data_IF_563501877146
#
_entry.id   IF_563501877146
#
_cell.length_a   1.000
_cell.length_b   1.000
_cell.length_c   1.000
_cell.angle_alpha   90.00
_cell.angle_beta   90.00
_cell.angle_gamma   90.00
#
_symmetry.space_group_name_H-M   'P 1'
#
loop_
_entity.id
_entity.type
_entity.pdbx_description
1 polymer ?
#
# COMPACT_ATOMS: atom_id res chain seq x y z
N UNK A 1 8.93 3.35 0.33
CA UNK A 1 7.67 3.61 0.97
C UNK A 1 7.76 2.20 2.60
N UNK A 2 7.47 2.42 3.51
CA UNK A 2 7.33 1.75 4.85
C UNK A 2 5.94 1.65 5.63
N UNK A 3 5.26 2.72 5.67
CA UNK A 3 4.08 2.64 6.33
C UNK A 3 3.32 2.86 5.73
N UNK A 4 1.78 2.64 5.91
CA UNK A 4 0.80 3.19 5.31
C UNK A 4 0.07 4.76 5.15
N UNK A 5 1.23 5.51 5.89
CA UNK A 5 1.21 6.94 5.60
C UNK A 5 2.15 7.56 4.72
N UNK A 6 1.72 8.48 4.82
CA UNK A 6 2.50 9.33 3.17
C UNK A 6 3.72 10.27 3.77
N UNK A 7 4.42 9.98 2.92
CA UNK A 7 6.31 10.72 3.80
C UNK A 7 6.26 11.82 4.13
N UNK A 8 5.34 12.89 3.40
CA UNK A 8 4.84 14.29 4.11
C UNK A 8 3.75 14.64 5.10
N UNK A 9 3.12 13.29 5.62
CA UNK A 9 2.22 13.27 6.65
C UNK A 9 2.66 13.68 8.09
N UNK A 10 2.12 14.61 8.54
CA UNK A 10 2.36 15.05 10.54
C UNK A 10 2.06 13.76 10.93
N UNK A 11 1.24 13.15 10.61
CA UNK A 11 1.52 11.87 11.38
C UNK A 11 2.27 10.44 11.40
N UNK A 12 3.25 10.80 10.13
CA UNK A 12 4.13 9.75 9.67
C UNK A 12 4.45 9.50 11.27
N UNK A 13 5.57 7.79 11.43
CA UNK A 13 6.06 7.20 12.37
C UNK A 13 7.19 7.39 12.00
N UNK A 14 8.35 8.22 12.59
CA UNK A 14 9.74 8.92 12.06
C UNK A 14 10.34 7.41 12.67
N UNK A 15 10.10 6.67 13.87
CA UNK A 15 10.84 5.71 14.41
C UNK A 15 11.35 4.48 13.38
N UNK A 16 9.93 4.50 12.90
CA UNK A 16 10.01 3.47 11.76
C UNK A 16 11.12 3.52 10.19
N UNK A 17 11.72 2.11 9.95
CA UNK A 17 12.67 2.38 8.66
C UNK A 17 12.07 1.63 7.94
N UNK A 18 12.58 1.63 6.62
CA UNK A 18 12.48 0.65 5.30
C UNK A 18 13.08 -0.43 5.58
N UNK A 19 12.74 -1.66 5.35
CA UNK A 19 13.68 -2.97 5.12
C UNK A 19 14.79 -2.84 4.15
N UNK A 20 15.83 -2.88 4.23
CA UNK A 20 16.56 -3.49 3.21
C UNK A 20 16.83 -4.84 2.16
N UNK A 21 16.30 -4.67 1.08
CA UNK A 21 16.50 -6.05 0.28
C UNK A 21 17.37 -6.64 0.82
N UNK A 22 17.06 -7.69 1.14
CA UNK A 22 18.19 -8.72 1.60
C UNK A 22 17.32 -10.35 1.39
N UNK A 23 17.94 -11.01 0.31
CA UNK A 23 17.86 -12.47 -0.08
C UNK A 23 18.25 -13.47 1.08
N UNK A 24 19.37 -13.09 1.14
CA UNK A 24 19.51 -14.11 2.10
C UNK A 24 18.75 -14.29 3.42
N UNK A 25 18.35 -13.12 4.11
CA UNK A 25 17.47 -13.15 5.06
C UNK A 25 16.03 -13.57 5.04
N UNK A 26 15.51 -12.99 3.68
CA UNK A 26 14.54 -13.76 2.90
C UNK A 26 14.65 -15.29 2.85
N UNK A 27 15.72 -16.21 2.46
CA UNK A 27 15.74 -17.50 2.36
C UNK A 27 15.53 -17.93 3.86
N UNK A 28 16.07 -17.08 4.65
CA UNK A 28 16.14 -18.00 6.54
C UNK A 28 15.04 -17.62 7.13
N UNK A 29 14.35 -16.83 6.30
CA UNK A 29 12.44 -16.86 6.79
C UNK A 29 11.91 -17.30 6.47
N UNK A 30 11.92 -17.86 5.36
CA UNK A 30 11.23 -18.84 4.51
C UNK A 30 11.32 -20.28 4.98
N UNK A 31 12.64 -20.96 5.64
CA UNK A 31 13.09 -22.12 5.99
C UNK A 31 12.85 -22.17 7.26
N UNK A 32 12.90 -20.92 8.32
CA UNK A 32 11.86 -21.10 9.39
C UNK A 32 10.59 -20.83 9.25
N UNK A 33 9.79 -20.68 8.26
CA UNK A 33 8.34 -21.04 8.05
C UNK A 33 8.18 -22.34 7.49
N UNK A 34 9.20 -23.42 7.36
CA UNK A 34 8.88 -24.44 7.24
C UNK A 34 8.87 -25.00 5.43
N UNK A 35 9.08 -24.09 4.64
CA UNK A 35 9.76 -23.82 3.40
C UNK A 35 10.86 -24.55 2.93
N UNK A 36 11.35 -25.25 1.81
CA UNK A 36 12.80 -25.71 1.35
C UNK A 36 12.85 -25.71 -0.25
N UNK A 37 14.33 -25.79 -1.00
CA UNK A 37 14.29 -25.81 -2.24
C UNK A 37 14.49 -26.93 -2.39
N UNK A 38 13.99 -27.82 -3.46
CA UNK A 38 14.39 -28.65 -4.74
C UNK A 38 15.57 -28.87 -5.08
N UNK A 39 16.11 -29.66 -5.57
CA UNK A 39 16.95 -29.83 -6.03
C UNK A 39 17.21 -29.14 -7.48
N UNK A 40 16.43 -28.76 -8.23
CA UNK A 40 16.04 -28.18 -9.28
C UNK A 40 16.35 -26.27 -8.57
N UNK A 41 15.80 -25.94 -7.27
CA UNK A 41 16.26 -24.61 -6.81
C UNK A 41 14.32 -24.31 -7.01
N UNK A 42 13.82 -25.35 -6.99
CA UNK A 42 12.33 -24.38 -7.15
C UNK A 42 12.07 -24.37 -5.61
N UNK A 43 11.30 -22.99 -4.92
CA UNK A 43 10.59 -23.13 -3.65
C UNK A 43 9.32 -24.23 -3.46
N UNK A 44 9.45 -25.05 -2.31
CA UNK A 44 8.36 -26.11 -1.80
C UNK A 44 7.97 -25.77 -0.27
N UNK A 45 6.49 -25.47 -0.59
CA UNK A 45 6.10 -25.73 1.02
C UNK A 45 6.34 -26.70 1.77
N UNK A 46 5.49 -26.55 3.28
CA UNK A 46 5.81 -27.69 4.47
C UNK A 46 4.91 -29.10 3.78
N UNK A 47 3.86 -28.45 3.00
CA UNK A 47 3.11 -29.87 2.18
C UNK A 47 3.63 -30.48 0.92
N UNK A 48 4.66 -30.21 0.50
CA UNK A 48 5.65 -30.42 -0.90
C UNK A 48 5.14 -30.16 -1.76
N UNK A 49 4.24 -28.90 -1.65
CA UNK A 49 4.05 -28.41 -3.42
C UNK A 49 4.53 -27.04 -3.51
N UNK A 50 5.26 -26.97 -4.73
CA UNK A 50 5.83 -25.65 -5.17
C UNK A 50 4.94 -24.39 -5.16
N UNK A 51 5.42 -23.75 -4.76
CA UNK A 51 5.21 -22.07 -4.67
C UNK A 51 4.75 -21.36 -6.04
N UNK A 52 3.75 -21.74 -6.47
CA UNK A 52 3.22 -20.75 -7.82
C UNK A 52 1.71 -20.63 -7.41
N UNK A 53 1.95 -18.81 -7.78
CA UNK A 53 1.18 -17.87 -7.33
C UNK A 53 0.71 -17.14 -9.21
N UNK A 54 -0.61 -16.41 -8.83
CA UNK A 54 -0.66 -15.12 -9.78
C UNK A 54 -0.78 -13.61 -9.01
N UNK A 55 0.55 -13.06 -9.85
CA UNK A 55 0.11 -11.75 -9.27
C UNK A 55 -0.53 -10.39 -10.45
N UNK A 56 -1.33 -10.01 -10.05
CA UNK A 56 -2.11 -9.27 -11.09
C UNK A 56 -2.02 -7.28 -10.90
N UNK A 57 -2.20 -6.86 -12.08
CA UNK A 57 -2.20 -5.44 -11.80
C UNK A 57 -3.02 -4.86 -12.62
N UNK A 58 -3.64 -3.49 -12.81
CA UNK A 58 -3.78 -2.99 -14.28
C UNK A 58 -3.46 -2.71 -15.65
N UNK A 59 -3.82 -3.32 -16.64
CA UNK A 59 -3.19 -3.18 -18.08
C UNK A 59 -3.15 -1.61 -18.46
N UNK A 60 -2.34 -1.02 -19.18
CA UNK A 60 -2.40 0.13 -19.09
C UNK A 60 -1.57 1.25 -18.08
N UNK A 61 -1.21 0.16 -17.04
CA UNK A 61 -0.16 1.81 -16.17
C UNK A 61 1.43 0.89 -16.31
N UNK A 62 1.53 1.61 -17.06
CA UNK A 62 3.22 1.24 -17.84
C UNK A 62 4.13 1.25 -16.12
N UNK A 63 4.08 1.75 -15.30
CA UNK A 63 5.01 2.22 -14.20
C UNK A 63 4.39 1.09 -13.16
N UNK A 64 3.11 0.79 -13.22
CA UNK A 64 2.55 -0.72 -12.41
C UNK A 64 3.55 -1.67 -12.67
N UNK A 65 2.99 -1.90 -13.88
CA UNK A 65 2.92 -2.87 -15.05
C UNK A 65 4.97 -3.35 -15.09
N UNK A 66 5.70 -2.60 -15.04
CA UNK A 66 7.32 -2.55 -14.47
C UNK A 66 7.63 -3.27 -13.03
N UNK A 67 6.88 -2.26 -12.17
CA UNK A 67 7.04 -2.67 -10.98
C UNK A 67 6.77 -4.30 -11.19
N UNK A 68 5.48 -5.30 -11.33
CA UNK A 68 5.47 -6.03 -11.82
C UNK A 68 6.19 -7.21 -12.40
N UNK A 69 6.78 -6.60 -13.30
CA UNK A 69 8.20 -7.34 -13.54
C UNK A 69 9.10 -7.60 -12.52
N UNK A 70 9.83 -6.58 -12.32
CA UNK A 70 10.45 -6.60 -10.89
C UNK A 70 9.98 -7.61 -9.69
N UNK A 71 9.27 -7.64 -9.06
CA UNK A 71 8.43 -7.77 -8.16
C UNK A 71 8.40 -9.83 -8.60
N UNK A 72 8.37 -9.71 -9.91
CA UNK A 72 8.00 -11.44 -10.41
C UNK A 72 9.37 -11.85 -9.96
N UNK A 73 10.90 -10.63 -10.45
CA UNK A 73 12.26 -11.36 -10.57
C UNK A 73 12.41 -11.73 -9.00
N UNK A 74 12.35 -10.98 -8.29
CA UNK A 74 12.99 -10.55 -6.68
C UNK A 74 11.88 -11.89 -6.33
N UNK A 75 10.92 -12.20 -6.41
CA UNK A 75 10.33 -13.98 -6.02
C UNK A 75 10.72 -15.00 -6.57
N UNK A 76 10.86 -14.95 -8.06
CA UNK A 76 11.74 -15.75 -8.75
C UNK A 76 13.11 -16.63 -8.50
N UNK A 77 14.13 -15.14 -8.07
CA UNK A 77 15.40 -15.25 -7.55
C UNK A 77 15.36 -16.23 -5.69
N UNK A 78 13.61 -16.44 -5.36
CA UNK A 78 13.57 -16.93 -4.13
C UNK A 78 12.98 -18.36 -4.36
N UNK A 79 12.86 -18.75 -5.78
CA UNK A 79 12.58 -20.50 -6.06
C UNK A 79 11.19 -20.18 -6.80
N UNK A 80 10.22 -18.99 -5.90
CA UNK A 80 8.70 -19.29 -6.73
C UNK A 80 8.37 -19.44 -7.76
N UNK A 81 7.42 -19.67 -8.35
CA UNK A 81 6.94 -19.32 -9.67
C UNK A 81 5.98 -18.78 -10.19
N UNK A 82 5.82 -17.26 -10.47
CA UNK A 82 5.21 -16.04 -10.64
C UNK A 82 4.38 -16.14 -11.70
N UNK A 83 2.96 -15.92 -11.65
CA UNK A 83 2.42 -15.92 -13.31
C UNK A 83 2.19 -14.18 -13.07
N UNK A 84 2.34 -13.11 -13.96
CA UNK A 84 2.48 -11.56 -13.85
C UNK A 84 1.27 -11.48 -14.87
N UNK A 85 -0.02 -11.26 -14.69
CA UNK A 85 -1.16 -11.28 -15.44
C UNK A 85 -1.93 -9.75 -14.99
N UNK A 86 -1.37 -8.94 -15.83
CA UNK A 86 -2.03 -7.17 -16.28
C UNK A 86 -3.22 -7.60 -17.06
N UNK A 87 -4.47 -7.34 -16.20
CA UNK A 87 -5.66 -7.18 -16.63
C UNK A 87 -6.09 -5.83 -16.89
N UNK A 88 -7.85 -5.67 -17.36
CA UNK A 88 -8.23 -4.60 -17.22
C UNK A 88 -9.00 -4.09 -15.87
N UNK A 89 -9.07 -3.11 -15.71
CA UNK A 89 -8.87 -2.04 -14.52
C UNK A 89 -10.57 -3.21 -13.74
N UNK A 90 -11.80 -3.05 -14.64
CA UNK A 90 -13.03 -3.42 -13.83
C UNK A 90 -12.81 -4.76 -13.54
N UNK A 91 -12.33 -5.82 -14.12
CA UNK A 91 -11.70 -7.21 -14.48
C UNK A 91 -10.61 -7.20 -13.20
N UNK A 92 -9.62 -6.75 -12.92
CA UNK A 92 -9.25 -6.84 -11.20
C UNK A 92 -10.30 -5.73 -10.21
N UNK A 93 -10.94 -4.97 -10.36
CA UNK A 93 -11.70 -4.62 -9.15
C UNK A 93 -12.31 -5.74 -8.91
N UNK A 94 -13.11 -6.31 -10.24
CA UNK A 94 -14.00 -7.64 -9.75
C UNK A 94 -13.46 -8.44 -8.88
N UNK A 95 -12.35 -9.07 -9.50
CA UNK A 95 -11.65 -10.07 -8.88
C UNK A 95 -11.05 -9.63 -7.23
N UNK A 96 -10.79 -8.78 -7.00
CA UNK A 96 -10.05 -8.05 -5.54
C UNK A 96 -11.83 -7.88 -4.40
N UNK A 97 -12.38 -7.21 -5.31
CA UNK A 97 -13.72 -7.07 -4.23
C UNK A 97 -15.41 -8.01 -4.52
N UNK A 98 -15.53 -8.96 -5.27
CA UNK A 98 -16.74 -9.71 -5.42
C UNK A 98 -16.08 -10.64 -5.92
N UNK A 99 -15.36 -11.68 -6.40
CA UNK A 99 -15.20 -13.21 -7.09
C UNK A 99 -14.19 -13.63 -6.25
N UNK A 100 -12.63 -12.84 -5.17
CA UNK A 100 -11.76 -13.30 -4.54
C UNK A 100 -10.85 -13.95 -5.15
N UNK A 101 -10.64 -14.16 -6.26
CA UNK A 101 -10.38 -15.10 -6.91
C UNK A 101 -8.91 -14.62 -7.41
N UNK A 102 -7.82 -14.22 -6.34
CA UNK A 102 -6.93 -13.85 -6.79
C UNK A 102 -5.50 -13.98 -5.89
N UNK A 103 -4.44 -14.09 -5.85
CA UNK A 103 -2.65 -14.32 -4.98
C UNK A 103 -2.66 -12.83 -4.39
N UNK A 104 -2.22 -12.17 -5.54
CA UNK A 104 -1.37 -11.17 -5.34
C UNK A 104 -2.02 -10.24 -6.13
N UNK A 105 -1.44 -8.68 -5.83
CA UNK A 105 -2.40 -7.38 -6.96
C UNK A 105 -1.30 -6.46 -6.13
N UNK A 106 -0.53 -5.80 -7.26
CA UNK A 106 -0.11 -4.20 -7.25
C UNK A 106 -0.75 -3.64 -7.79
N UNK A 107 -1.43 -2.90 -6.70
CA UNK A 107 -2.19 -1.43 -7.01
C UNK A 107 -1.82 0.05 -6.08
N UNK A 108 -2.46 0.56 -5.99
CA UNK A 108 -2.54 2.28 -5.75
C UNK A 108 -3.56 2.58 -4.12
N UNK A 109 -2.97 2.88 -3.07
CA UNK A 109 -4.05 3.54 -2.87
C UNK A 109 -3.43 5.37 -2.51
N UNK A 110 -4.66 5.95 -2.75
CA UNK A 110 -4.43 7.66 -2.55
C UNK A 110 -4.61 7.80 -0.87
N UNK A 111 -3.77 8.46 -0.52
CA UNK A 111 -3.71 8.70 1.15
C UNK A 111 -4.21 9.86 1.38
N UNK A 112 -4.46 10.92 2.34
CA UNK A 112 -4.12 12.64 2.83
C UNK A 112 -2.86 12.49 4.08
N UNK A 113 -1.92 13.60 3.31
CA UNK A 113 -0.78 14.04 4.45
C UNK A 113 -1.18 14.70 5.82
N UNK A 114 -2.75 15.15 6.20
CA UNK A 114 -3.06 15.69 7.03
C UNK A 114 -3.86 14.78 8.05
N UNK A 115 -4.52 13.54 7.72
CA UNK A 115 -5.64 13.06 8.58
C UNK A 115 -5.41 11.51 8.19
N UNK A 116 -5.17 10.85 8.78
CA UNK A 116 -5.03 9.25 8.91
C UNK A 116 -6.29 8.66 8.84
N UNK A 117 -7.51 9.27 9.30
CA UNK A 117 -8.64 8.88 9.21
C UNK A 117 -9.13 8.60 7.75
N UNK A 118 -8.84 9.01 6.84
CA UNK A 118 -9.02 8.76 5.36
C UNK A 118 -8.77 7.62 4.89
N UNK A 119 -7.74 6.77 5.56
CA UNK A 119 -7.39 5.53 5.47
C UNK A 119 -8.73 4.40 6.19
N UNK A 120 -9.30 4.44 6.89
CA UNK A 120 -10.21 3.63 7.36
C UNK A 120 -10.95 2.80 6.46
N UNK A 121 -11.22 3.05 5.47
CA UNK A 121 -11.36 1.50 4.66
C UNK A 121 -10.98 0.45 3.89
N UNK A 122 -9.68 0.78 4.25
CA UNK A 122 -8.47 -0.12 4.48
C UNK A 122 -8.31 -0.78 5.49
N UNK A 123 -8.10 -0.03 6.76
CA UNK A 123 -7.01 -0.53 8.03
C UNK A 123 -8.62 -0.93 8.86
N UNK A 124 -9.63 0.03 8.75
CA UNK A 124 -10.78 -0.92 10.14
C UNK A 124 -11.17 -2.28 9.15
N UNK A 125 -11.17 -3.15 9.87
CA UNK A 125 -11.99 -4.78 9.90
C UNK A 125 -13.25 -4.89 9.11
N UNK A 126 -14.24 -3.69 9.14
CA UNK A 126 -15.41 -3.83 8.34
C UNK A 126 -15.01 -2.82 7.51
N UNK A 127 -14.24 -2.15 6.88
CA UNK A 127 -13.47 -1.31 5.83
C UNK A 127 -13.91 -2.60 4.55
N UNK A 128 -14.53 -1.51 3.61
CA UNK A 128 -15.12 -1.79 2.20
C UNK A 128 -13.84 -2.43 1.17
N UNK A 129 -12.56 -1.59 1.59
CA UNK A 129 -11.45 -1.54 0.75
C UNK A 129 -10.30 -2.78 2.00
N UNK A 130 -10.82 -3.36 3.06
CA UNK A 130 -9.91 -4.36 3.60
C UNK A 130 -9.34 -5.58 2.62
N UNK A 131 -9.06 -5.04 1.79
CA UNK A 131 -8.52 -6.54 0.83
C UNK A 131 -7.55 -7.42 1.36
N UNK A 132 -6.58 -7.14 2.23
CA UNK A 132 -5.87 -7.97 2.85
C UNK A 132 -6.24 -9.55 3.70
N UNK A 133 -7.62 -9.04 4.06
CA UNK A 133 -8.54 -9.94 4.74
C UNK A 133 -9.99 -9.95 4.83
N UNK A 134 -10.54 -9.99 3.64
CA UNK A 134 -11.65 -9.24 2.96
C UNK A 134 -12.48 -11.24 3.15
N UNK A 135 -13.85 -10.81 4.09
CA UNK A 135 -14.70 -11.61 3.67
C UNK A 135 -15.78 -11.67 3.08
N UNK A 136 -16.15 -13.33 2.90
CA UNK A 136 -17.97 -13.16 1.69
C UNK A 136 -18.74 -13.38 2.88
N UNK A 137 -18.48 -13.27 4.32
CA UNK A 137 -19.59 -13.05 5.19
C UNK A 137 -19.25 -12.37 6.06
N UNK A 138 -20.07 -10.96 6.40
CA UNK A 138 -19.88 -10.23 7.31
C UNK A 138 -20.06 -10.47 9.12
N UNK A 139 -19.49 -11.37 9.38
CA UNK A 139 -19.54 -11.89 10.67
C UNK A 139 -19.42 -10.63 11.48
N UNK A 140 -20.14 -9.76 12.28
CA UNK A 140 -19.60 -8.41 12.81
C UNK A 140 -19.09 -8.53 14.30
N UNK A 141 -18.69 -10.02 13.85
CA UNK A 141 -18.24 -9.68 15.77
C UNK A 141 -16.49 -10.17 15.17
N UNK A 142 -15.72 -10.82 14.46
CA UNK A 142 -15.11 -11.58 14.26
C UNK A 142 -14.18 -10.79 13.56
N UNK A 143 -12.95 -9.78 13.62
CA UNK A 143 -11.35 -9.81 13.44
C UNK A 143 -10.86 -11.01 13.36
N UNK A 144 -10.29 -11.21 11.98
CA UNK A 144 -9.62 -12.58 12.24
C UNK A 144 -8.15 -12.53 13.12
N UNK A 145 -7.84 -11.72 12.88
CA UNK A 145 -6.48 -11.40 13.63
C UNK A 145 -6.65 -10.43 15.10
N UNK A 146 -6.01 -10.64 15.81
CA UNK A 146 -6.03 -10.06 17.28
C UNK A 146 -5.26 -8.45 16.80
N UNK A 147 -4.42 -8.54 15.52
CA UNK A 147 -3.59 -6.65 15.27
C UNK A 147 -5.25 -6.22 14.53
N UNK A 148 -5.95 -6.77 13.89
CA UNK A 148 -6.89 -5.79 12.99
C UNK A 148 -7.78 -5.57 14.42
N UNK A 149 -8.67 -5.80 15.46
CA UNK A 149 -8.95 -5.38 16.45
C UNK A 149 -8.58 -4.26 17.29
N UNK A 150 -6.66 -4.60 17.44
CA UNK A 150 -6.27 -3.53 17.92
C UNK A 150 -6.11 -2.44 16.83
N UNK A 151 -6.11 -2.46 15.55
CA UNK A 151 -5.87 -1.40 14.79
C UNK A 151 -7.47 -0.70 14.67
N UNK A 152 -8.90 -1.40 15.11
CA UNK A 152 -9.85 -0.51 14.82
C UNK A 152 -9.88 -0.02 16.33
N UNK A 153 -9.61 -0.48 17.38
CA UNK A 153 -9.69 0.72 18.05
C UNK A 153 -8.96 1.32 18.21
N UNK A 154 -7.53 1.34 17.43
CA UNK A 154 -6.80 2.45 17.41
C UNK A 154 -7.23 3.57 16.37
N UNK A 155 -7.81 3.41 15.31
CA UNK A 155 -8.61 4.25 14.51
C UNK A 155 -9.49 4.86 15.09
N UNK A 156 -10.66 4.38 15.79
CA UNK A 156 -11.78 4.93 16.57
C UNK A 156 -11.15 5.80 17.67
N UNK A 157 -9.99 5.13 18.26
CA UNK A 157 -9.58 6.70 19.44
C UNK A 157 -9.13 7.76 18.82
N UNK A 158 -8.27 7.57 17.49
CA UNK A 158 -7.02 8.52 17.25
C UNK A 158 -8.42 9.66 16.51
N UNK A 159 -9.66 9.19 15.71
CA UNK A 159 -10.49 10.02 15.62
C UNK A 159 -11.29 10.86 16.62
N UNK A 160 -11.41 10.22 17.80
CA UNK A 160 -12.36 11.16 18.55
C UNK A 160 -10.95 11.86 19.78
N UNK A 161 -9.99 11.64 19.67
CA UNK A 161 -8.90 12.48 20.10
C UNK A 161 -9.20 13.68 19.70
N UNK A 162 -8.97 14.91 20.42
CA UNK A 162 -8.98 16.36 20.03
C UNK A 162 -7.21 16.92 20.10
N UNK A 163 -6.59 16.41 20.79
CA UNK A 163 -5.35 17.04 21.50
C UNK A 163 -4.70 15.91 20.02
N UNK A 164 -3.55 16.60 19.42
CA UNK A 164 -2.52 16.47 18.42
C UNK A 164 -1.93 15.24 19.06
N UNK A 165 -1.53 15.31 20.21
CA UNK A 165 -0.68 14.08 21.02
C UNK A 165 -0.94 13.09 21.31
N UNK A 166 -2.15 13.09 21.72
CA UNK A 166 -3.09 11.66 21.49
C UNK A 166 -3.76 10.93 20.31
N UNK A 167 -3.47 11.79 19.64
CA UNK A 167 -4.00 11.59 17.79
C UNK A 167 -3.00 10.63 17.75
N UNK A 168 -1.68 11.68 17.40
CA UNK A 168 -0.48 11.25 16.98
C UNK A 168 0.31 9.90 17.94
N UNK A 169 -0.06 9.35 18.88
CA UNK A 169 0.20 8.14 19.39
C UNK A 169 -0.44 6.88 19.02
N UNK A 170 -1.55 7.13 19.04
CA UNK A 170 -2.83 6.49 18.50
C UNK A 170 -2.77 5.93 16.54
N UNK A 171 -1.96 6.79 16.08
CA UNK A 171 -1.79 6.50 14.90
C UNK A 171 0.01 5.89 14.77
N UNK A 172 0.87 6.29 15.56
CA UNK A 172 1.86 5.84 15.95
C UNK A 172 1.89 4.23 16.25
N UNK A 173 0.94 3.73 16.90
CA UNK A 173 0.93 2.44 17.45
C UNK A 173 0.00 1.90 16.38
N UNK A 174 -0.52 1.93 15.56
CA UNK A 174 -1.56 1.75 14.50
C UNK A 174 -0.52 1.30 13.21
N UNK A 175 0.89 2.31 13.02
CA UNK A 175 1.45 2.22 11.75
C UNK A 175 2.87 1.19 12.30
N UNK A 176 3.19 1.35 13.49
CA UNK A 176 3.95 -0.34 13.98
C UNK A 176 3.31 -1.42 13.81
N UNK A 177 2.10 -1.80 14.43
CA UNK A 177 1.27 -2.89 14.10
C UNK A 177 1.40 -3.09 12.92
N UNK A 178 1.05 -2.16 11.32
CA UNK A 178 1.30 -2.31 10.57
C UNK A 178 2.71 -2.88 9.80
N UNK A 179 3.72 -1.87 10.03
CA UNK A 179 5.30 -2.23 9.74
C UNK A 179 5.16 -3.95 10.76
N UNK A 180 4.90 -4.01 11.27
CA UNK A 180 5.10 -5.85 12.28
C UNK A 180 4.42 -6.89 11.52
N UNK A 181 3.30 -6.52 11.35
CA UNK A 181 2.12 -7.79 10.72
C UNK A 181 2.90 -8.12 8.91
N UNK A 182 2.69 -6.65 8.43
CA UNK A 182 3.10 -6.69 6.92
C UNK A 182 1.47 -6.83 6.32
N UNK A 183 0.68 -6.81 6.55
CA UNK A 183 -0.57 -7.47 5.55
C UNK A 183 -0.92 -6.69 4.07
N UNK A 184 0.43 -5.53 4.33
CA UNK A 184 0.38 -4.73 2.73
C UNK A 184 1.95 -4.65 2.84
N UNK A 185 2.71 -4.74 1.15
CA UNK A 185 3.85 -4.67 0.93
C UNK A 185 3.96 -3.23 0.61
N UNK A 186 4.55 -2.33 1.31
CA UNK A 186 4.62 -1.14 0.41
C UNK A 186 5.61 -0.64 -0.26
N UNK A 187 5.91 -0.88 -1.44
CA UNK A 187 7.17 -0.56 -2.79
C UNK A 187 7.19 0.73 -2.54
N UNK A 188 6.59 1.63 -2.84
CA UNK A 188 6.98 2.90 -3.39
C UNK A 188 5.95 3.91 -3.18
N UNK A 189 6.44 5.43 -2.69
CA UNK A 189 5.25 6.80 -3.31
C UNK A 189 6.13 7.67 -4.33
N UNK A 190 5.09 8.00 -5.01
CA UNK A 190 5.32 8.79 -6.27
C UNK A 190 5.60 10.06 -5.95
N UNK A 191 6.71 10.69 -6.25
CA UNK A 191 7.07 12.14 -6.76
C UNK A 191 6.58 12.91 -7.75
N UNK A 192 5.52 13.53 -7.46
CA UNK A 192 4.63 14.49 -7.93
C UNK A 192 5.41 16.31 -8.29
N UNK A 193 6.05 15.85 -10.21
CA UNK A 193 7.16 16.72 -10.37
C UNK A 193 5.99 17.97 -11.45
N UNK A 194 5.90 18.82 -11.34
CA UNK A 194 5.00 19.93 -11.57
C UNK A 194 5.82 20.94 -12.47
N UNK A 195 5.78 21.04 -13.88
CA UNK A 195 6.11 22.30 -14.61
C UNK A 195 5.51 22.99 -15.37
N UNK A 196 5.85 24.67 -14.82
CA UNK A 196 4.66 25.68 -15.07
C UNK A 196 5.36 26.43 -16.49
N UNK A 197 4.51 27.66 -16.76
CA UNK A 197 4.54 28.29 -17.58
C UNK A 197 5.10 30.02 -16.91
N UNK A 198 6.17 29.90 -16.98
CA UNK A 198 6.53 31.83 -16.57
C UNK A 198 5.17 32.37 -16.52
N UNK A 199 4.40 32.27 -17.85
CA UNK A 199 3.36 33.31 -18.13
C UNK A 199 2.17 33.47 -17.19
N UNK A 200 2.38 32.23 -16.02
CA UNK A 200 1.39 32.32 -15.15
C UNK A 200 1.85 33.18 -13.57
N UNK A 201 1.24 33.37 -13.31
CA UNK A 201 1.74 33.87 -11.99
C UNK A 201 0.88 33.40 -10.97
N UNK A 202 1.18 34.02 -9.31
CA UNK A 202 0.14 33.65 -7.98
C UNK A 202 -0.21 31.86 -7.98
N UNK A 203 1.06 30.71 -8.26
CA UNK A 203 0.79 29.63 -8.70
C UNK A 203 1.80 29.13 -7.41
N UNK A 204 0.96 28.69 -6.30
CA UNK A 204 1.76 27.70 -4.94
C UNK A 204 0.84 26.62 -4.81
N UNK A 205 1.76 25.37 -5.60
CA UNK A 205 1.48 24.36 -5.58
C UNK A 205 1.65 24.12 -3.88
N UNK A 206 0.27 22.67 -4.03
CA UNK A 206 0.02 22.35 -2.66
C UNK A 206 -0.05 20.70 -2.59
N UNK A 207 0.05 19.97 -1.46
CA UNK A 207 0.39 18.38 -1.94
C UNK A 207 -1.30 17.57 -1.98
N UNK A 208 -2.01 18.55 -1.28
CA UNK A 208 -3.55 18.82 -1.29
C UNK A 208 -4.17 18.55 -2.38
N UNK A 209 -4.19 20.28 -2.98
CA UNK A 209 -5.10 21.05 -3.95
C UNK A 209 -3.78 20.92 -5.20
N UNK A 210 -3.29 20.45 -5.29
CA UNK A 210 -2.08 20.79 -7.12
C UNK A 210 -1.69 21.98 -7.05
N UNK A 211 -1.25 22.18 -8.21
CA UNK A 211 -1.19 23.82 -8.68
C UNK A 211 -2.59 24.44 -8.91
N UNK A 212 -3.59 24.09 -8.94
CA UNK A 212 -4.28 24.67 -9.13
C UNK A 212 -5.66 25.04 -8.10
N UNK A 213 -4.91 24.79 -6.39
CA UNK A 213 -6.05 25.13 -5.20
C UNK A 213 -6.54 26.48 -4.83
N UNK A 214 -5.80 27.18 -5.44
CA UNK A 214 -6.20 28.98 -5.66
C UNK A 214 -6.21 29.56 -6.86
N UNK A 215 -6.81 28.89 -8.08
CA UNK A 215 -6.76 29.23 -9.53
C UNK A 215 -7.88 30.31 -9.24
N UNK A 216 -8.42 30.68 -8.14
CA UNK A 216 -8.88 31.84 -7.97
C UNK A 216 -8.20 33.23 -8.25
N UNK A 217 -7.21 33.09 -7.23
CA UNK A 217 -5.95 33.73 -7.95
C UNK A 217 -4.92 34.36 -8.75
N UNK A 218 -4.84 32.69 -9.58
CA UNK A 218 -3.93 32.51 -10.92
C UNK A 218 -4.07 33.89 -11.16
N UNK A 219 -3.60 34.23 -12.19
CA UNK A 219 -3.53 35.46 -13.47
C UNK A 219 -2.50 35.05 -14.23
N UNK A 220 -2.76 35.65 -15.69
CA UNK A 220 -1.75 35.45 -16.86
C UNK A 220 -1.32 36.75 -16.94
N UNK A 221 0.51 37.16 -17.05
CA UNK A 221 1.26 38.21 -17.78
C UNK A 221 0.60 38.57 -19.33
N UNK A 222 0.10 39.71 -19.32
CA UNK A 222 -0.46 39.94 -20.78
C UNK A 222 1.36 40.30 -21.31
N UNK A 223 1.50 39.63 -22.33
CA UNK A 223 2.79 40.00 -23.56
C UNK A 223 2.54 41.34 -23.61
N UNK A 224 3.36 41.95 -23.38
CA UNK A 224 3.28 43.87 -23.83
C UNK A 224 3.70 42.96 -25.29
N UNK A 225 2.93 43.83 -26.48
CA UNK A 225 3.34 43.48 -27.55
C UNK A 225 4.84 44.30 -28.22
#
# INVERSE_FOLDING_TARGET
MFTPETLNSIFLNKNLKPYDKDINKSKELLKKSGFYWDKSGHLIDRFGNHVEFDLYTNAGNTEREAIGVMVKQDLEDLGMKVNFKPIEFNSLVNKLMASLDWDMVIMGFTGSPLEPNGGKNVWLSDGTLHIFNQRLEKDANSSRYNFEKRIDYLYTQGALATKFADRKRFYDEYQAIVYDEKPLIYIYSPIRIVALRNKYQNIYPTSLGGVTHNIEEIWRVSSEK
#
